data_IF_779414337589
#
_entry.id   IF_779414337589
#
_cell.length_a   1.000
_cell.length_b   1.000
_cell.length_c   1.000
_cell.angle_alpha   90.00
_cell.angle_beta   90.00
_cell.angle_gamma   90.00
#
_symmetry.space_group_name_H-M   'P 1'
#
loop_
_entity.id
_entity.type
_entity.pdbx_description
1 polymer ?
#
# COMPACT_ATOMS: atom_id res chain seq x y z
N UNK A 1 2.69 -48.35 28.73
CA UNK A 1 1.81 -47.64 28.69
C UNK A 1 2.38 -46.32 27.70
N UNK A 2 1.65 -46.27 26.42
CA UNK A 2 2.60 -45.48 25.31
C UNK A 2 1.52 -44.16 25.58
N UNK A 3 2.14 -43.05 25.43
CA UNK A 3 1.16 -41.90 25.20
C UNK A 3 0.82 -41.69 23.86
N UNK A 4 0.20 -41.26 23.72
CA UNK A 4 -0.15 -40.78 22.13
C UNK A 4 -0.64 -39.37 21.97
N UNK A 5 0.80 -38.34 22.08
CA UNK A 5 0.50 -36.80 22.18
C UNK A 5 1.23 -36.63 21.19
N UNK A 6 2.51 -37.63 20.20
CA UNK A 6 3.36 -37.28 19.67
C UNK A 6 3.11 -37.14 18.16
N UNK A 7 1.41 -37.78 17.73
CA UNK A 7 1.81 -37.83 16.36
C UNK A 7 0.90 -36.54 15.53
N UNK A 8 0.36 -35.64 16.36
CA UNK A 8 -0.44 -33.91 16.31
C UNK A 8 0.45 -33.03 15.57
N UNK A 9 1.66 -32.76 16.64
CA UNK A 9 2.46 -31.96 16.14
C UNK A 9 3.40 -31.75 14.98
N UNK A 10 3.54 -32.82 14.50
CA UNK A 10 4.38 -33.02 13.23
C UNK A 10 3.78 -32.75 11.64
N UNK A 11 2.29 -32.62 12.08
CA UNK A 11 1.59 -32.46 10.75
C UNK A 11 1.43 -31.18 10.66
N UNK A 12 1.24 -30.36 11.86
CA UNK A 12 1.25 -28.90 11.46
C UNK A 12 2.45 -28.11 11.06
N UNK A 13 3.54 -28.28 11.50
CA UNK A 13 4.61 -27.72 10.94
C UNK A 13 4.94 -28.65 9.22
N UNK A 14 4.36 -29.78 8.90
CA UNK A 14 4.51 -29.56 7.23
C UNK A 14 3.89 -28.73 6.51
N UNK A 15 2.09 -28.93 7.28
CA UNK A 15 1.39 -28.16 6.25
C UNK A 15 1.76 -26.29 6.44
N UNK A 16 2.56 -26.23 7.18
CA UNK A 16 2.95 -24.41 7.26
C UNK A 16 3.81 -24.73 6.45
N UNK A 17 4.90 -25.48 6.15
CA UNK A 17 5.95 -25.40 5.22
C UNK A 17 5.29 -25.27 3.74
N UNK A 18 4.57 -26.41 3.78
CA UNK A 18 3.80 -26.35 2.09
C UNK A 18 3.25 -25.41 1.75
N UNK A 19 2.51 -24.48 2.84
CA UNK A 19 1.89 -23.49 2.37
C UNK A 19 2.81 -22.37 2.23
N UNK A 20 3.62 -22.33 3.22
CA UNK A 20 4.63 -21.07 2.17
C UNK A 20 5.69 -20.91 1.23
N UNK A 21 5.93 -22.50 1.28
CA UNK A 21 6.56 -23.10 -0.39
C UNK A 21 5.85 -22.48 -1.21
N UNK A 22 4.20 -23.07 -1.30
CA UNK A 22 3.41 -22.76 -2.28
C UNK A 22 3.52 -20.66 -2.25
N UNK A 23 2.93 -20.28 -1.64
CA UNK A 23 3.11 -18.87 -1.66
C UNK A 23 4.67 -18.19 -2.12
N UNK A 24 5.80 -18.39 -1.73
CA UNK A 24 6.55 -17.92 -2.49
C UNK A 24 6.63 -18.49 -3.76
N UNK A 25 6.37 -19.55 -3.91
CA UNK A 25 6.47 -19.96 -5.85
C UNK A 25 5.50 -18.96 -6.06
N UNK A 26 3.93 -18.68 -5.71
CA UNK A 26 3.26 -17.64 -6.62
C UNK A 26 3.31 -16.40 -6.41
N UNK A 27 4.02 -15.91 -5.67
CA UNK A 27 5.17 -14.53 -5.52
C UNK A 27 5.86 -14.72 -6.47
N UNK A 28 6.79 -15.77 -7.06
CA UNK A 28 8.10 -15.49 -7.59
C UNK A 28 7.44 -15.53 -9.42
N UNK A 29 6.41 -16.48 -9.47
CA UNK A 29 5.60 -16.41 -10.64
C UNK A 29 4.88 -14.86 -11.62
N UNK A 30 4.37 -14.45 -10.13
CA UNK A 30 3.68 -13.17 -10.32
C UNK A 30 4.91 -12.24 -10.50
N UNK A 31 5.98 -12.08 -9.73
CA UNK A 31 7.35 -11.56 -10.61
C UNK A 31 8.02 -11.67 -11.77
N UNK A 32 7.95 -12.58 -11.83
CA UNK A 32 8.51 -13.00 -13.27
C UNK A 32 7.72 -12.38 -14.60
N UNK A 33 5.79 -12.66 -14.01
CA UNK A 33 5.04 -12.08 -15.42
C UNK A 33 5.44 -10.54 -15.65
N UNK A 34 5.89 -9.36 -14.18
CA UNK A 34 5.64 -8.60 -14.82
C UNK A 34 7.49 -8.34 -14.73
N UNK A 35 8.09 -8.74 -14.90
CA UNK A 35 10.07 -8.39 -14.55
C UNK A 35 10.04 -7.40 -16.11
N UNK A 36 9.30 -7.22 -16.80
CA UNK A 36 9.63 -6.01 -18.57
C UNK A 36 8.82 -4.93 -17.64
N UNK A 37 8.51 -4.59 -16.32
CA UNK A 37 7.77 -3.50 -15.24
C UNK A 37 8.59 -3.14 -14.41
N UNK A 38 10.02 -3.42 -14.57
CA UNK A 38 10.71 -3.55 -13.26
C UNK A 38 11.49 -2.08 -13.37
N UNK A 39 12.20 -0.78 -12.45
CA UNK A 39 12.89 -0.15 -12.23
C UNK A 39 12.30 0.67 -13.13
N UNK A 40 11.39 1.30 -13.24
CA UNK A 40 11.27 2.25 -14.66
C UNK A 40 11.35 2.26 -16.05
N UNK A 41 11.58 0.59 -16.52
CA UNK A 41 12.17 0.96 -17.71
C UNK A 41 10.96 1.27 -18.59
N UNK A 42 11.33 2.33 -19.83
CA UNK A 42 9.88 2.69 -20.76
C UNK A 42 9.18 3.89 -19.75
N UNK A 43 9.56 4.35 -18.88
CA UNK A 43 8.91 5.64 -18.05
C UNK A 43 9.23 6.69 -18.71
N UNK A 44 8.83 7.60 -19.30
CA UNK A 44 9.29 8.99 -20.14
C UNK A 44 9.25 10.20 -18.96
N UNK A 45 8.19 10.26 -17.68
CA UNK A 45 8.18 11.24 -17.07
C UNK A 45 9.51 11.25 -16.46
N UNK A 46 10.07 12.29 -16.06
CA UNK A 46 11.07 12.59 -15.02
C UNK A 46 10.67 11.98 -13.68
N UNK A 47 9.64 12.87 -13.35
CA UNK A 47 9.26 12.88 -11.68
C UNK A 47 8.26 11.34 -11.44
N UNK A 48 7.75 10.87 -12.93
CA UNK A 48 7.19 9.50 -12.43
C UNK A 48 8.61 8.40 -12.25
N UNK A 49 9.68 8.60 -13.47
CA UNK A 49 10.53 7.92 -13.07
C UNK A 49 11.38 8.25 -11.66
N UNK A 50 12.11 8.97 -11.04
CA UNK A 50 12.20 9.65 -9.62
C UNK A 50 11.42 8.73 -8.94
N UNK A 51 10.05 9.07 -8.53
CA UNK A 51 9.34 8.18 -7.63
C UNK A 51 9.24 6.68 -7.93
N UNK A 52 9.50 5.84 -9.18
CA UNK A 52 9.88 4.96 -9.11
C UNK A 52 10.85 3.99 -8.53
N UNK A 53 11.96 5.25 -8.74
CA UNK A 53 13.41 4.76 -8.90
C UNK A 53 13.87 4.93 -7.27
N UNK A 54 13.31 5.75 -6.71
CA UNK A 54 13.39 6.53 -5.13
C UNK A 54 12.71 5.87 -4.20
N UNK A 55 11.37 5.96 -4.69
CA UNK A 55 10.33 5.48 -3.42
C UNK A 55 10.36 3.70 -3.68
N UNK A 56 9.26 3.59 -4.85
CA UNK A 56 8.33 2.55 -4.81
C UNK A 56 9.69 1.27 -4.73
N UNK A 57 10.70 1.11 -5.66
CA UNK A 57 12.38 0.69 -5.88
C UNK A 57 13.47 0.50 -5.34
N UNK A 58 13.18 1.43 -3.98
CA UNK A 58 13.98 1.78 -3.07
C UNK A 58 14.53 0.39 -2.15
N UNK A 59 15.63 0.21 -2.03
CA UNK A 59 16.28 -0.80 -0.86
C UNK A 59 17.17 -0.29 0.15
N UNK A 60 17.16 1.13 0.46
CA UNK A 60 17.77 1.75 1.31
C UNK A 60 17.96 0.99 2.55
N UNK A 61 18.50 0.29 3.48
CA UNK A 61 18.44 -0.28 4.79
C UNK A 61 18.27 0.67 5.65
N UNK A 62 17.02 1.70 6.03
CA UNK A 62 16.10 2.46 6.99
C UNK A 62 17.10 1.33 8.11
N UNK A 63 17.69 2.07 9.23
CA UNK A 63 17.32 1.81 10.76
C UNK A 63 16.07 1.27 11.09
N UNK A 64 15.10 1.89 10.78
CA UNK A 64 13.66 2.01 11.45
C UNK A 64 12.82 1.03 10.95
N UNK A 65 13.62 -0.12 10.03
CA UNK A 65 12.95 -1.03 9.50
C UNK A 65 13.10 -2.50 10.53
N UNK A 66 14.42 -2.62 11.02
CA UNK A 66 14.89 -3.17 12.00
C UNK A 66 13.89 -3.20 13.60
N UNK A 67 14.11 -1.92 13.61
CA UNK A 67 13.58 -2.15 15.05
C UNK A 67 11.95 -2.33 14.55
N UNK A 68 11.12 -1.72 13.74
CA UNK A 68 9.95 -2.28 13.50
C UNK A 68 9.47 -3.43 13.29
N UNK A 69 10.54 -4.17 12.65
CA UNK A 69 10.31 -5.94 12.46
C UNK A 69 10.36 -6.37 13.69
N UNK A 70 11.17 -5.84 14.77
CA UNK A 70 11.42 -6.58 16.44
C UNK A 70 10.41 -6.23 17.17
N UNK A 71 9.36 -5.18 16.88
CA UNK A 71 8.14 -4.71 17.40
C UNK A 71 7.48 -5.70 16.89
N UNK A 72 7.32 -6.00 15.85
CA UNK A 72 6.32 -6.72 15.02
C UNK A 72 5.99 -7.93 14.34
N UNK A 73 7.27 -9.06 15.23
CA UNK A 73 7.45 -10.43 14.18
C UNK A 73 7.00 -10.96 13.59
N UNK A 74 5.02 -11.15 13.80
CA UNK A 74 4.56 -11.92 13.11
C UNK A 74 4.23 -11.23 12.24
N UNK A 75 4.21 -10.12 11.62
CA UNK A 75 3.66 -9.82 10.33
C UNK A 75 4.80 -10.14 9.17
N UNK A 76 3.52 -10.72 8.03
CA UNK A 76 3.81 -10.72 6.68
C UNK A 76 4.95 -10.83 5.81
N UNK A 77 5.67 -11.60 5.20
CA UNK A 77 6.81 -11.13 4.42
C UNK A 77 6.24 -9.44 3.39
N UNK A 78 4.80 -10.15 2.89
CA UNK A 78 3.86 -8.99 1.95
C UNK A 78 3.51 -7.89 2.76
N UNK A 79 2.97 -8.27 3.73
CA UNK A 79 2.56 -6.64 4.44
C UNK A 79 3.62 -5.79 5.27
N UNK A 80 4.98 -6.73 5.70
CA UNK A 80 5.90 -5.62 5.61
C UNK A 80 6.43 -5.51 4.57
N UNK A 81 6.65 -5.56 3.35
CA UNK A 81 6.75 -5.10 2.44
C UNK A 81 6.26 -3.72 1.49
N UNK A 82 4.72 -3.55 1.92
CA UNK A 82 3.99 -3.23 1.83
C UNK A 82 3.98 -1.76 2.98
N UNK A 83 4.16 -2.22 3.75
CA UNK A 83 4.38 -1.32 5.41
C UNK A 83 5.64 -0.69 4.77
N UNK A 84 6.89 -0.80 4.50
CA UNK A 84 8.12 -0.22 4.14
C UNK A 84 7.98 0.38 3.00
N UNK A 85 7.23 0.29 1.75
CA UNK A 85 6.25 1.29 0.66
C UNK A 85 5.90 2.54 1.59
N UNK A 86 4.87 2.88 2.91
CA UNK A 86 3.84 3.25 3.35
C UNK A 86 5.30 4.66 3.73
N UNK A 87 6.22 3.48 4.77
CA UNK A 87 7.36 4.29 5.35
C UNK A 87 8.01 5.47 3.73
N UNK A 88 7.77 5.06 2.78
CA UNK A 88 9.21 5.78 1.99
C UNK A 88 7.78 6.51 1.74
N UNK A 89 7.24 6.35 1.03
CA UNK A 89 5.92 7.77 0.63
C UNK A 89 5.86 8.73 1.68
N UNK A 90 5.28 8.25 2.81
CA UNK A 90 5.60 8.96 3.89
C UNK A 90 7.28 9.92 4.64
N UNK A 91 8.01 9.20 4.07
CA UNK A 91 9.53 9.86 4.18
C UNK A 91 9.69 10.99 2.67
N UNK A 92 9.02 10.63 1.41
CA UNK A 92 9.28 11.36 0.34
C UNK A 92 8.29 12.78 0.15
N UNK A 93 6.86 12.30 0.64
CA UNK A 93 6.00 13.87 0.31
C UNK A 93 5.82 14.63 1.89
N UNK A 94 6.90 13.93 2.87
CA UNK A 94 5.99 14.85 4.17
C UNK A 94 4.59 14.95 4.37
N UNK A 95 3.84 14.23 4.39
CA UNK A 95 2.65 14.25 4.76
C UNK A 95 2.31 15.07 6.15
N UNK A 96 1.01 16.45 5.84
CA UNK A 96 1.02 16.21 7.91
C UNK A 96 0.18 15.28 8.26
N UNK A 97 -0.78 15.07 7.33
CA UNK A 97 -2.10 13.98 7.86
C UNK A 97 -1.50 12.57 7.11
N UNK A 98 -2.00 11.67 7.83
CA UNK A 98 -1.97 10.49 7.35
C UNK A 98 -3.32 9.88 7.66
N UNK A 99 -4.38 9.62 6.55
CA UNK A 99 -5.82 8.78 6.82
C UNK A 99 -6.04 7.79 6.36
N UNK A 100 -5.88 6.80 7.48
CA UNK A 100 -6.12 5.47 6.91
C UNK A 100 -8.19 5.07 6.89
N UNK A 101 -8.52 5.15 5.84
CA UNK A 101 -10.39 4.76 5.91
C UNK A 101 -9.80 3.58 5.81
N UNK A 102 -10.80 2.93 7.26
CA UNK A 102 -11.28 1.09 7.54
C UNK A 102 -10.56 0.84 8.91
N UNK A 103 -10.48 -0.25 8.81
CA UNK A 103 -9.73 -0.87 9.97
C UNK A 103 -8.65 -0.21 11.05
N UNK A 104 -8.27 0.14 12.07
CA UNK A 104 -7.33 0.55 12.49
C UNK A 104 -6.03 -0.56 12.11
N UNK A 105 -4.86 0.01 11.74
CA UNK A 105 -4.03 -0.44 11.28
C UNK A 105 -2.49 -0.04 12.02
N UNK A 106 -2.69 -0.43 13.54
CA UNK A 106 -1.68 0.32 14.36
C UNK A 106 -0.03 -0.12 13.94
N UNK A 107 0.01 -0.84 12.85
CA UNK A 107 1.97 -1.52 12.24
C UNK A 107 1.84 -0.14 11.48
N UNK A 108 0.81 -0.34 10.76
CA UNK A 108 0.90 0.72 9.48
C UNK A 108 1.30 2.14 9.63
N UNK A 109 0.98 2.45 10.82
CA UNK A 109 0.54 3.84 11.69
C UNK A 109 2.05 4.11 12.17
N UNK A 110 2.79 3.02 12.80
CA UNK A 110 3.91 3.36 13.21
C UNK A 110 4.97 3.34 11.94
N UNK A 111 5.07 2.42 10.82
CA UNK A 111 5.80 2.47 9.62
C UNK A 111 5.57 3.95 9.20
N UNK A 112 4.41 4.86 8.98
CA UNK A 112 4.23 6.37 8.40
C UNK A 112 4.81 6.95 9.40
N UNK A 113 4.69 7.02 10.21
CA UNK A 113 5.42 7.56 11.45
C UNK A 113 6.91 7.33 12.19
N UNK A 114 7.44 6.47 11.39
CA UNK A 114 8.82 6.68 10.87
C UNK A 114 9.55 7.07 10.32
N UNK A 115 8.89 6.97 8.94
CA UNK A 115 9.13 8.06 7.61
C UNK A 115 8.85 9.06 7.92
N UNK A 116 7.79 9.98 8.71
CA UNK A 116 7.54 11.31 8.84
C UNK A 116 6.81 11.62 10.02
N UNK A 117 7.72 12.36 11.48
CA UNK A 117 7.60 12.39 12.76
C UNK A 117 6.38 12.94 12.72
N UNK A 118 6.29 14.27 11.81
CA UNK A 118 5.03 14.99 12.07
C UNK A 118 3.79 14.41 11.72
N UNK A 119 3.71 13.73 11.28
CA UNK A 119 2.42 13.36 10.69
C UNK A 119 1.79 12.95 11.65
N UNK A 120 -0.06 13.09 11.78
CA UNK A 120 -1.01 13.21 12.30
C UNK A 120 -1.68 12.08 11.75
N UNK A 121 -1.93 11.01 12.35
CA UNK A 121 -2.70 9.85 12.26
C UNK A 121 -4.04 9.70 12.83
N UNK A 122 -4.84 9.42 11.35
CA UNK A 122 -6.50 9.75 11.94
C UNK A 122 -6.87 8.73 11.26
N UNK A 123 -7.25 7.49 12.02
CA UNK A 123 -8.36 6.52 11.69
C UNK A 123 -9.88 6.83 11.85
N UNK A 124 -10.54 6.36 10.48
CA UNK A 124 -11.91 6.78 10.13
C UNK A 124 -12.39 5.75 9.79
N UNK A 125 -13.44 5.09 9.98
CA UNK A 125 -14.35 3.77 9.77
C UNK A 125 -15.02 3.74 8.86
N UNK A 126 -15.46 5.13 9.57
CA UNK A 126 -17.11 5.29 8.61
C UNK A 126 -16.79 6.87 8.06
N UNK A 127 -17.34 7.50 6.97
CA UNK A 127 -17.27 8.95 6.30
C UNK A 127 -18.33 9.22 7.17
N UNK A 128 -18.13 10.87 7.74
CA UNK A 128 -18.86 11.82 7.68
C UNK A 128 -18.73 13.25 7.50
N UNK A 129 -19.44 14.13 7.94
CA UNK A 129 -19.15 15.41 7.77
C UNK A 129 -17.82 15.93 8.19
N UNK A 130 -17.56 15.87 9.12
CA UNK A 130 -16.00 15.81 10.22
C UNK A 130 -15.19 15.59 9.30
N UNK A 131 -15.54 13.81 8.65
CA UNK A 131 -14.33 13.06 8.05
C UNK A 131 -14.10 13.78 7.07
N UNK A 132 -15.24 14.18 6.46
CA UNK A 132 -14.81 15.38 4.58
C UNK A 132 -13.61 16.62 5.24
N UNK A 133 -13.95 17.28 5.94
CA UNK A 133 -13.22 18.24 6.81
C UNK A 133 -11.64 18.10 6.79
N UNK A 134 -11.39 16.79 7.04
CA UNK A 134 -10.20 15.94 7.10
C UNK A 134 -9.20 16.31 5.82
N UNK A 135 -10.10 15.69 4.61
CA UNK A 135 -9.95 15.93 3.53
C UNK A 135 -9.39 17.32 2.70
N UNK A 136 -10.42 17.97 2.61
CA UNK A 136 -10.69 19.46 2.43
C UNK A 136 -9.28 20.32 3.05
N UNK A 137 -9.19 19.91 3.64
CA UNK A 137 -8.61 21.39 4.94
C UNK A 137 -7.29 21.38 4.80
N UNK A 138 -6.77 22.39 3.26
CA UNK A 138 -6.18 22.82 3.08
C UNK A 138 -4.91 22.64 2.04
N UNK A 139 -3.94 23.28 2.10
CA UNK A 139 -2.61 22.80 1.07
C UNK A 139 -1.89 22.35 1.88
N UNK A 140 -1.83 21.02 3.54
CA UNK A 140 -1.10 20.44 3.19
C UNK A 140 -1.04 19.17 2.87
N UNK A 141 0.16 18.39 2.58
CA UNK A 141 0.27 17.05 2.00
C UNK A 141 -0.41 16.22 2.71
N UNK A 142 -1.07 15.61 1.77
CA UNK A 142 -2.23 14.08 2.08
C UNK A 142 -1.57 13.04 1.95
N UNK A 143 -1.71 12.42 2.78
CA UNK A 143 -1.38 10.60 2.70
C UNK A 143 -2.80 10.18 3.07
N UNK A 144 -3.54 9.27 2.21
CA UNK A 144 -4.62 8.21 2.27
C UNK A 144 -4.45 6.92 2.42
N UNK A 145 -5.05 6.21 2.94
CA UNK A 145 -5.08 4.75 2.59
C UNK A 145 -6.64 4.24 2.49
N UNK A 146 -7.27 3.81 1.06
CA UNK A 146 -8.04 2.78 1.23
C UNK A 146 -8.01 1.51 1.23
N UNK A 147 -8.08 0.83 2.29
CA UNK A 147 -8.31 -0.86 2.60
C UNK A 147 -9.47 -1.17 1.39
N UNK A 148 -9.38 -2.53 0.57
CA UNK A 148 -10.28 -2.98 0.06
C UNK A 148 -10.05 -4.61 0.40
N UNK A 149 -9.68 -4.89 1.20
CA UNK A 149 -9.91 -6.11 1.84
C UNK A 149 -10.83 -6.05 2.48
N UNK A 150 -11.17 -5.14 3.36
CA UNK A 150 -12.54 -4.90 4.01
C UNK A 150 -13.39 -5.08 3.50
N UNK A 151 -13.98 -5.30 2.38
CA UNK A 151 -14.92 -4.87 1.83
C UNK A 151 -15.33 -3.44 1.43
N UNK A 152 -14.99 -2.75 1.58
CA UNK A 152 -15.52 -1.45 1.39
C UNK A 152 -15.44 -0.67 -0.15
N UNK A 153 -16.01 -1.20 -0.87
CA UNK A 153 -15.69 -1.36 -2.54
C UNK A 153 -15.96 0.48 -3.22
N UNK A 154 -17.05 0.66 -2.52
CA UNK A 154 -17.65 1.81 -2.85
C UNK A 154 -16.40 3.43 -2.49
N UNK A 155 -15.91 3.03 -1.62
CA UNK A 155 -14.98 4.39 -0.63
C UNK A 155 -14.20 5.16 -1.37
N UNK A 156 -13.13 4.30 -2.40
CA UNK A 156 -11.94 4.87 -3.05
C UNK A 156 -13.42 5.66 -4.18
N UNK A 157 -13.68 5.39 -4.99
CA UNK A 157 -14.26 6.15 -5.88
C UNK A 157 -15.14 7.61 -4.95
N UNK A 158 -15.46 7.21 -3.95
CA UNK A 158 -16.55 8.75 -3.11
C UNK A 158 -15.56 9.48 -2.93
N UNK A 159 -14.22 9.45 -2.89
CA UNK A 159 -13.77 10.16 -2.10
C UNK A 159 -12.75 11.23 -3.01
N UNK A 160 -12.87 10.87 -4.34
CA UNK A 160 -11.89 11.29 -5.65
C UNK A 160 -12.49 12.90 -5.93
N UNK A 161 -13.50 13.13 -5.62
CA UNK A 161 -13.66 14.59 -5.72
C UNK A 161 -13.55 15.86 -4.54
N UNK A 162 -13.26 15.26 -3.63
CA UNK A 162 -12.25 15.76 -2.12
C UNK A 162 -11.24 15.39 -2.00
N UNK A 163 -10.57 15.08 -3.05
CA UNK A 163 -9.02 14.77 -2.91
C UNK A 163 -8.16 16.58 -3.22
N UNK A 164 -7.64 16.74 -2.35
CA UNK A 164 -6.72 17.70 -2.69
C UNK A 164 -5.37 17.45 -3.84
N UNK A 165 -4.77 18.59 -4.37
CA UNK A 165 -4.30 17.91 -5.39
C UNK A 165 -2.44 17.78 -4.87
N UNK A 166 -2.39 17.92 -3.66
CA UNK A 166 -0.78 17.59 -3.10
C UNK A 166 -1.21 15.89 -2.09
N UNK A 167 -2.38 15.08 -2.75
CA UNK A 167 -2.73 14.28 -2.08
C UNK A 167 -2.26 12.95 -2.81
N UNK A 168 -1.65 11.85 -1.92
CA UNK A 168 -1.47 10.98 -2.71
C UNK A 168 -2.69 9.60 -1.94
N UNK A 169 -3.21 9.43 -2.67
CA UNK A 169 -3.78 7.77 -2.27
C UNK A 169 -3.40 6.24 -3.02
N UNK A 170 -3.38 5.90 -1.45
CA UNK A 170 -2.90 4.31 -1.43
C UNK A 170 -3.76 3.31 -1.59
N UNK A 171 -4.23 2.36 -2.19
CA UNK A 171 -5.05 1.57 -2.44
C UNK A 171 -5.10 -0.10 -2.57
N UNK A 172 -4.80 -0.57 -1.22
CA UNK A 172 -4.66 -2.34 -0.99
C UNK A 172 -5.02 -3.35 -1.37
N UNK A 173 -5.16 -3.84 -2.07
CA UNK A 173 -5.74 -5.21 -2.00
C UNK A 173 -6.48 -4.63 -3.84
N UNK A 174 -5.74 -3.66 -4.48
CA UNK A 174 -6.65 -3.54 -6.32
C UNK A 174 -6.42 -4.94 -6.94
N UNK A 175 -5.80 -6.37 -6.16
CA UNK A 175 -5.79 -7.66 -7.36
C UNK A 175 -6.46 -8.78 -6.36
N UNK A 176 -7.02 -8.16 -5.33
CA UNK A 176 -7.67 -9.11 -4.07
C UNK A 176 -8.33 -10.18 -4.96
N UNK A 177 -9.78 -9.69 -5.51
CA UNK A 177 -10.76 -10.31 -6.37
C UNK A 177 -11.09 -9.34 -7.75
N UNK A 178 -12.21 -10.30 -8.22
CA UNK A 178 -12.70 -9.67 -9.46
C UNK A 178 -13.44 -7.80 -9.07
N UNK A 179 -14.02 -7.29 -8.40
CA UNK A 179 -14.74 -6.34 -7.85
C UNK A 179 -13.23 -5.39 -7.59
N UNK A 180 -12.40 -5.27 -6.57
CA UNK A 180 -11.42 -4.79 -6.77
C UNK A 180 -10.77 -4.38 -7.67
N UNK A 181 -10.54 -5.52 -8.49
CA UNK A 181 -9.80 -5.07 -10.11
C UNK A 181 -10.80 -4.32 -10.51
N UNK A 182 -12.28 -4.06 -10.56
CA UNK A 182 -12.80 -3.31 -11.68
C UNK A 182 -13.20 -1.51 -10.55
N UNK A 183 -12.92 -1.83 -9.34
CA UNK A 183 -12.59 -0.58 -8.69
C UNK A 183 -11.41 0.06 -9.11
N UNK A 184 -10.08 -0.47 -9.15
CA UNK A 184 -8.75 -0.37 -9.65
C UNK A 184 -8.86 0.51 -11.32
N UNK A 185 -9.87 -0.14 -12.01
CA UNK A 185 -9.70 0.18 -13.70
C UNK A 185 -10.31 1.57 -13.63
N UNK A 186 -11.23 1.48 -12.59
CA UNK A 186 -12.24 2.72 -12.46
C UNK A 186 -11.59 4.33 -11.70
N UNK A 187 -10.71 3.94 -10.87
CA UNK A 187 -9.77 4.94 -10.29
C UNK A 187 -8.75 5.50 -11.34
N UNK A 188 -8.15 4.08 -11.93
CA UNK A 188 -6.85 4.72 -12.90
C UNK A 188 -7.65 5.44 -13.80
N UNK A 189 -8.80 5.14 -14.67
CA UNK A 189 -9.23 5.50 -16.02
C UNK A 189 -9.87 6.85 -15.22
N UNK A 190 -10.52 7.37 -14.21
CA UNK A 190 -10.92 8.92 -13.59
C UNK A 190 -10.25 9.53 -14.19
N UNK A 191 -10.72 10.85 -14.67
CA UNK A 191 -10.48 11.99 -15.36
C UNK A 191 -9.89 12.98 -14.31
N UNK A 192 -10.53 12.49 -13.01
CA UNK A 192 -9.86 13.36 -11.46
C UNK A 192 -8.59 13.06 -11.34
N UNK A 193 -8.11 11.64 -11.29
CA UNK A 193 -7.13 11.25 -11.09
C UNK A 193 -5.73 11.39 -12.28
N UNK A 194 -4.62 12.00 -11.34
CA UNK A 194 -3.39 12.34 -12.17
C UNK A 194 -2.60 10.91 -12.12
N UNK A 195 -1.60 10.99 -11.83
CA UNK A 195 -0.57 9.64 -12.42
C UNK A 195 -0.78 8.55 -11.30
N UNK A 196 -0.94 7.11 -11.70
CA UNK A 196 -0.96 5.99 -11.17
C UNK A 196 0.03 4.92 -11.01
N UNK A 197 0.15 4.66 -10.45
CA UNK A 197 0.90 3.03 -10.37
C UNK A 197 0.31 1.59 -9.67
N UNK A 198 0.36 0.80 -10.30
CA UNK A 198 -0.09 -0.50 -10.66
C UNK A 198 0.98 -1.43 -9.67
N UNK A 199 1.22 -1.45 -8.35
CA UNK A 199 2.08 -2.51 -7.64
C UNK A 199 1.68 -3.62 -7.57
N UNK A 200 0.69 -4.38 -8.06
CA UNK A 200 0.05 -5.39 -7.50
C UNK A 200 -0.92 -5.51 -6.91
N UNK A 201 -0.24 -5.42 -5.58
CA UNK A 201 -0.66 -6.14 -3.91
C UNK A 201 -1.68 -4.64 -3.53
N UNK A 202 -1.18 -3.34 -3.92
CA UNK A 202 -1.70 -2.06 -4.02
C UNK A 202 -1.25 -1.03 -4.81
N UNK A 203 -2.38 -0.02 -5.01
CA UNK A 203 -2.36 1.01 -6.04
C UNK A 203 -2.09 2.11 -5.17
N UNK A 204 -1.01 3.62 -6.26
CA UNK A 204 -1.09 4.51 -5.46
C UNK A 204 -1.40 5.43 -6.95
N UNK A 205 -2.15 6.45 -6.41
CA UNK A 205 -3.12 7.59 -6.94
C UNK A 205 -2.68 9.35 -6.37
N UNK A 206 -1.97 9.95 -7.86
CA UNK A 206 -2.06 11.29 -7.66
C UNK A 206 -2.60 11.76 -7.85
N UNK A 207 -3.29 13.07 -7.09
CA UNK A 207 -4.28 14.11 -7.86
C UNK A 207 -3.85 15.38 -8.20
N UNK A 208 -2.40 15.41 -8.16
CA UNK A 208 -1.93 17.02 -9.13
C UNK A 208 -2.39 17.02 -10.36
N UNK A 209 -2.75 18.25 -10.77
CA UNK A 209 -2.73 18.30 -12.33
C UNK A 209 -1.87 17.69 -13.60
N UNK A 210 -0.89 17.05 -13.29
CA UNK A 210 0.25 16.78 -14.33
C UNK A 210 -0.80 15.56 -15.11
N UNK A 211 -0.02 15.47 -16.50
CA UNK A 211 -0.74 14.28 -17.15
C UNK A 211 -1.01 13.12 -17.21
N UNK A 212 -2.01 12.98 -17.30
CA UNK A 212 -2.63 11.75 -16.44
C UNK A 212 -1.88 10.45 -17.66
N UNK A 213 -1.36 9.77 -16.26
CA UNK A 213 -0.27 8.32 -16.96
C UNK A 213 -0.78 7.64 -16.03
N UNK A 214 -0.41 6.41 -16.73
CA UNK A 214 -0.88 5.13 -15.70
C UNK A 214 0.58 3.83 -15.99
N UNK A 215 1.08 3.90 -15.04
CA UNK A 215 2.16 2.92 -14.95
C UNK A 215 1.61 1.00 -14.04
N UNK A 216 2.45 0.67 -14.61
CA UNK A 216 2.26 -1.01 -13.97
C UNK A 216 3.96 -1.20 -13.65
N UNK A 217 3.92 -1.15 -12.42
CA UNK A 217 5.92 -1.34 -11.89
C UNK A 217 5.83 -2.82 -11.29
N UNK A 218 7.00 -3.56 -11.22
CA UNK A 218 7.02 -4.41 -10.73
C UNK A 218 7.76 -4.25 -9.08
N UNK A 219 6.88 -4.66 -8.01
CA UNK A 219 7.37 -4.52 -6.79
C UNK A 219 7.35 -5.70 -6.16
#
# INVERSE_FOLDING_TARGET
MVHPDDDKTCDKSKIIEISVSHFRFKYRLRWLSRIFYCRGFGVQSPSAYRFIRYVINEHYPYYAYDDLRKEFPETSLIDEKIYRLYFRVANFMQPCRFINYGKPAEILSRYVNAGCRCTEIINIEEMSDTSYGYLTDGTAPLLLRVNLYDGAYDRPLSLIDNMPENAIMMVDGIKHNRKTRNIWRQLRDDTRTGVTFDLYYCGIVFFDKRIKQNYIVNF
#
